data_IF_773483157203
#
_entry.id   IF_773483157203
#
_cell.length_a   1.000
_cell.length_b   1.000
_cell.length_c   1.000
_cell.angle_alpha   90.00
_cell.angle_beta   90.00
_cell.angle_gamma   90.00
#
_symmetry.space_group_name_H-M   'P 1'
#
loop_
_entity.id
_entity.type
_entity.pdbx_description
1 polymer ?
#
# COMPACT_ATOMS: atom_id res chain seq x y z
N UNK A 1 19.85 -6.82 -15.82
CA UNK A 1 18.98 -5.77 -16.70
C UNK A 1 17.97 -5.72 -15.82
N UNK A 2 17.67 -4.38 -15.91
CA UNK A 2 16.46 -3.73 -15.15
C UNK A 2 15.04 -4.10 -15.79
N UNK A 3 14.24 -4.76 -15.98
CA UNK A 3 12.88 -5.14 -16.29
C UNK A 3 12.04 -3.89 -16.62
N UNK A 4 12.72 -3.18 -17.28
CA UNK A 4 12.30 -1.76 -17.48
C UNK A 4 11.18 -0.74 -18.83
N UNK A 5 11.33 -2.11 -19.54
CA UNK A 5 10.75 -1.75 -20.61
C UNK A 5 9.25 -1.92 -21.00
N UNK A 6 8.65 -2.93 -19.94
CA UNK A 6 7.09 -3.19 -20.27
C UNK A 6 6.29 -2.77 -19.14
N UNK A 7 5.51 -1.90 -19.68
CA UNK A 7 4.48 -1.25 -18.84
C UNK A 7 2.98 -2.15 -19.02
N UNK A 8 2.34 -3.18 -18.44
CA UNK A 8 0.97 -3.62 -18.20
C UNK A 8 -0.21 -2.12 -18.46
N UNK A 9 -0.62 -2.30 -19.69
CA UNK A 9 -1.47 -1.61 -19.87
C UNK A 9 -2.88 -2.46 -20.16
N UNK A 10 -3.45 -2.20 -20.47
CA UNK A 10 -4.91 -2.56 -21.03
C UNK A 10 -4.95 -3.15 -22.43
N UNK A 11 -3.69 -2.24 -23.03
CA UNK A 11 -3.13 -2.78 -24.39
C UNK A 11 -2.00 -3.74 -24.75
N UNK A 12 -1.42 -4.03 -23.54
CA UNK A 12 -0.25 -4.73 -23.30
C UNK A 12 -1.24 -6.30 -22.45
N UNK A 13 -2.14 -6.03 -21.95
CA UNK A 13 -2.36 -7.47 -21.31
C UNK A 13 -3.45 -8.24 -22.09
N UNK A 14 -3.18 -7.93 -23.45
CA UNK A 14 -4.33 -9.24 -24.22
C UNK A 14 -2.72 -9.88 -25.17
N UNK A 15 -1.65 -8.99 -25.27
CA UNK A 15 -0.56 -9.90 -26.12
C UNK A 15 0.87 -9.30 -24.67
N UNK A 16 0.98 -10.46 -24.10
CA UNK A 16 1.99 -10.25 -23.45
C UNK A 16 3.00 -10.76 -23.83
N UNK A 17 4.32 -10.18 -23.57
CA UNK A 17 5.85 -10.76 -24.17
C UNK A 17 6.40 -12.01 -23.49
N UNK A 18 6.53 -12.96 -24.47
CA UNK A 18 7.19 -13.68 -23.72
C UNK A 18 7.82 -13.99 -22.47
N UNK A 19 8.78 -13.01 -22.56
CA UNK A 19 10.15 -12.61 -21.56
C UNK A 19 8.87 -12.27 -20.03
N UNK A 20 7.84 -11.72 -19.64
CA UNK A 20 6.62 -11.60 -18.73
C UNK A 20 6.10 -12.81 -18.01
N UNK A 21 6.27 -13.75 -19.08
CA UNK A 21 5.75 -15.14 -18.78
C UNK A 21 7.12 -16.13 -17.90
N UNK A 22 8.31 -15.65 -18.04
CA UNK A 22 9.38 -16.21 -18.24
C UNK A 22 9.73 -15.70 -16.37
N UNK A 23 9.80 -13.99 -16.35
CA UNK A 23 9.62 -13.25 -14.96
C UNK A 23 8.65 -14.30 -14.21
N UNK A 24 7.56 -14.13 -14.28
CA UNK A 24 6.92 -14.52 -13.62
C UNK A 24 7.22 -16.26 -12.74
N UNK A 25 7.14 -16.87 -13.90
CA UNK A 25 7.57 -18.29 -13.33
C UNK A 25 8.67 -18.28 -12.31
N UNK A 26 9.72 -17.46 -12.67
CA UNK A 26 10.68 -17.59 -11.42
C UNK A 26 10.62 -16.67 -10.80
N UNK A 27 9.80 -16.16 -10.53
CA UNK A 27 9.20 -15.02 -8.75
C UNK A 27 8.26 -16.71 -8.24
N UNK A 28 7.25 -17.48 -9.20
CA UNK A 28 6.67 -18.20 -8.64
C UNK A 28 7.47 -19.25 -8.02
N UNK A 29 8.71 -19.77 -8.61
CA UNK A 29 10.02 -20.24 -8.15
C UNK A 29 10.34 -20.17 -7.03
N UNK A 30 11.22 -18.86 -6.45
CA UNK A 30 11.38 -18.08 -5.71
C UNK A 30 10.45 -18.04 -4.54
N UNK A 31 9.36 -17.88 -4.44
CA UNK A 31 8.36 -17.68 -3.59
C UNK A 31 8.26 -19.39 -2.73
N UNK A 32 8.21 -20.66 -3.65
CA UNK A 32 8.49 -21.68 -3.36
C UNK A 32 9.23 -22.30 -1.81
N UNK A 33 10.34 -21.45 -1.83
CA UNK A 33 11.18 -21.59 -0.48
C UNK A 33 10.81 -20.44 0.40
N UNK A 34 9.69 -19.71 0.65
CA UNK A 34 9.37 -19.18 1.47
C UNK A 34 7.84 -19.16 2.18
N UNK A 35 6.94 -20.22 1.43
CA UNK A 35 5.91 -21.28 1.82
C UNK A 35 5.79 -21.08 3.06
N UNK A 36 4.76 -21.43 3.87
CA UNK A 36 4.68 -21.74 5.13
C UNK A 36 5.43 -21.03 6.24
N UNK A 37 5.93 -20.15 6.17
CA UNK A 37 6.48 -18.86 7.17
C UNK A 37 5.21 -18.69 7.85
N UNK A 38 6.03 -18.42 9.28
CA UNK A 38 4.86 -17.50 9.91
C UNK A 38 5.05 -16.25 9.99
N UNK A 39 4.32 -15.56 9.56
CA UNK A 39 4.09 -14.05 9.74
C UNK A 39 4.36 -12.78 10.89
N UNK A 40 4.51 -12.19 10.88
CA UNK A 40 4.17 -11.67 12.43
C UNK A 40 3.18 -10.45 12.36
N UNK A 41 2.28 -10.01 13.13
CA UNK A 41 1.97 -8.46 12.80
C UNK A 41 2.96 -7.16 13.16
N UNK A 42 2.76 -6.30 12.43
CA UNK A 42 3.49 -4.79 12.53
C UNK A 42 3.19 -3.71 13.46
N UNK A 43 3.54 -3.64 14.86
CA UNK A 43 3.11 -2.70 15.19
C UNK A 43 3.92 -1.84 16.11
N UNK A 44 3.79 -0.77 15.39
CA UNK A 44 5.14 0.57 15.95
C UNK A 44 6.17 0.16 16.17
N UNK A 45 6.56 -0.43 14.17
CA UNK A 45 7.60 -0.92 13.93
C UNK A 45 8.15 -2.11 14.29
N UNK A 46 7.45 -2.77 15.42
CA UNK A 46 7.82 -4.37 16.04
C UNK A 46 7.25 -5.38 15.60
N UNK A 47 7.72 -6.37 15.40
CA UNK A 47 7.37 -7.96 14.85
C UNK A 47 6.24 -7.98 16.37
N UNK A 48 4.79 -8.26 16.39
CA UNK A 48 3.78 -8.92 17.33
C UNK A 48 3.51 -10.04 17.34
N UNK A 49 3.41 -11.15 17.78
CA UNK A 49 2.88 -12.26 17.56
C UNK A 49 1.67 -12.56 18.85
N UNK A 50 0.35 -13.49 17.75
CA UNK A 50 -0.58 -13.81 18.99
C UNK A 50 -0.83 -15.04 19.33
N UNK A 51 -0.97 -14.78 20.17
CA UNK A 51 -1.96 -16.44 21.05
C UNK A 51 -2.71 -17.57 19.95
N UNK A 52 -3.20 -17.30 19.31
CA UNK A 52 -4.15 -17.22 17.90
C UNK A 52 -3.45 -17.09 16.59
N UNK A 53 -3.44 -18.07 15.98
CA UNK A 53 -3.05 -18.21 14.51
C UNK A 53 -3.68 -18.76 13.55
N UNK A 54 -3.46 -18.27 12.08
CA UNK A 54 -4.55 -19.18 11.39
C UNK A 54 -3.66 -19.26 10.31
N UNK A 55 -4.05 -20.48 9.28
CA UNK A 55 -3.15 -21.12 8.23
C UNK A 55 -3.82 -20.56 6.95
N UNK A 56 -3.35 -19.62 6.11
CA UNK A 56 -3.50 -19.30 4.80
C UNK A 56 -3.04 -20.35 3.61
N UNK A 57 -4.34 -20.36 2.74
CA UNK A 57 -3.79 -22.04 2.11
C UNK A 57 -3.97 -21.58 0.79
N UNK A 58 -3.46 -22.27 -0.10
CA UNK A 58 -3.82 -22.05 -2.13
C UNK A 58 -5.60 -22.70 -2.13
N UNK A 59 -6.12 -21.82 -2.65
CA UNK A 59 -7.61 -21.94 -2.59
C UNK A 59 -7.57 -23.19 -3.75
N UNK A 60 -6.76 -23.00 -4.85
CA UNK A 60 -6.95 -24.04 -5.58
C UNK A 60 -6.71 -25.82 -5.48
N UNK A 61 -5.37 -25.63 -4.24
CA UNK A 61 -4.57 -26.99 -3.65
C UNK A 61 -4.49 -26.46 -2.12
N UNK A 62 -6.17 -26.70 -1.64
CA UNK A 62 -5.84 -26.86 -0.10
C UNK A 62 -4.59 -27.64 0.69
N UNK A 63 -3.79 -28.36 -0.11
CA UNK A 63 -2.90 -28.96 0.60
C UNK A 63 -1.55 -28.23 0.54
N UNK A 64 -1.72 -27.13 -0.05
CA UNK A 64 -0.22 -26.42 -0.12
C UNK A 64 -0.75 -24.97 0.84
N UNK A 65 0.13 -24.87 1.60
CA UNK A 65 0.02 -24.29 3.09
C UNK A 65 1.16 -22.32 2.57
N UNK A 66 0.03 -21.75 2.47
CA UNK A 66 1.25 -20.62 2.28
C UNK A 66 1.90 -20.10 3.00
N UNK A 67 1.20 -19.63 3.96
CA UNK A 67 2.22 -19.03 5.50
C UNK A 67 1.04 -19.06 6.29
N UNK A 68 1.54 -18.24 8.14
CA UNK A 68 0.79 -18.82 8.64
C UNK A 68 0.79 -17.21 9.57
N UNK A 69 -0.14 -17.17 9.70
CA UNK A 69 -0.54 -15.67 10.37
C UNK A 69 -1.22 -15.59 11.72
N UNK A 70 -0.85 -14.12 12.61
CA UNK A 70 -1.46 -13.82 13.55
C UNK A 70 -2.92 -13.24 13.67
N UNK A 71 -3.69 -13.97 14.04
CA UNK A 71 -5.46 -14.05 14.97
C UNK A 71 -5.23 -13.02 15.93
N UNK A 72 -5.02 -11.34 15.34
CA UNK A 72 -4.93 -10.30 16.36
C UNK A 72 -5.94 -9.85 17.06
N UNK A 73 -6.53 -9.79 18.43
CA UNK A 73 -6.81 -9.44 19.08
C UNK A 73 -7.54 -7.90 19.57
N UNK A 74 -8.34 -7.45 20.46
CA UNK A 74 -8.53 -6.45 20.55
C UNK A 74 -7.83 -5.48 21.20
N UNK A 75 -6.74 -5.87 21.94
CA UNK A 75 -5.34 -5.25 22.77
C UNK A 75 -4.54 -5.02 21.51
N UNK A 76 -4.35 -5.72 20.71
CA UNK A 76 -3.93 -5.48 19.37
C UNK A 76 -4.04 -4.35 18.65
N UNK A 77 -5.18 -4.46 18.55
CA UNK A 77 -5.96 -3.29 17.70
C UNK A 77 -6.38 -1.65 18.38
N UNK A 78 -6.13 -1.90 19.82
CA UNK A 78 -5.90 -1.20 20.85
C UNK A 78 -4.69 -0.15 20.65
N UNK A 79 -2.84 -1.30 20.42
CA UNK A 79 -2.16 -0.83 20.69
C UNK A 79 -1.98 -0.56 19.03
N UNK A 80 -2.15 -1.06 18.13
CA UNK A 80 -1.80 -0.48 16.74
C UNK A 80 -2.30 1.18 16.98
N UNK A 81 -3.76 1.51 17.37
CA UNK A 81 -4.14 2.39 17.55
C UNK A 81 -3.55 3.56 18.18
N UNK A 82 -3.17 3.44 19.27
CA UNK A 82 -2.21 3.87 20.17
C UNK A 82 -0.73 4.50 19.35
N UNK A 83 -0.47 3.44 18.58
CA UNK A 83 0.49 3.96 17.89
C UNK A 83 0.51 4.35 16.61
N UNK A 84 -0.63 5.01 15.75
CA UNK A 84 -0.76 5.47 15.00
C UNK A 84 -1.20 6.82 15.68
N UNK A 85 -1.59 6.99 16.50
CA UNK A 85 -1.61 7.98 17.55
C UNK A 85 -0.36 8.63 17.67
N UNK A 86 0.34 8.55 18.69
CA UNK A 86 1.23 8.55 18.93
C UNK A 86 2.33 9.29 18.04
N UNK A 87 2.27 8.50 16.65
CA UNK A 87 3.12 8.97 15.61
C UNK A 87 2.24 10.05 14.34
N UNK A 88 1.27 10.40 14.35
CA UNK A 88 0.34 11.29 13.85
C UNK A 88 0.72 12.70 14.40
N UNK A 89 1.12 13.40 14.85
CA UNK A 89 1.93 15.01 15.21
C UNK A 89 3.07 14.80 14.31
N UNK A 90 3.85 13.96 14.48
CA UNK A 90 5.43 13.92 13.41
C UNK A 90 5.31 14.07 12.05
N UNK A 91 4.31 13.36 11.75
CA UNK A 91 3.94 12.71 11.15
C UNK A 91 3.06 14.21 9.91
N UNK A 92 2.34 14.44 10.94
CA UNK A 92 0.91 15.26 10.10
C UNK A 92 1.82 16.78 9.86
N UNK A 93 3.08 17.06 10.71
CA UNK A 93 3.76 18.36 10.45
C UNK A 93 4.85 18.02 9.42
N UNK A 94 5.34 16.93 9.29
CA UNK A 94 6.24 16.28 7.95
C UNK A 94 6.01 17.41 6.90
N UNK A 95 6.85 18.23 5.98
CA UNK A 95 6.90 18.59 4.70
C UNK A 95 5.89 18.10 3.54
N UNK A 96 4.93 18.24 3.03
CA UNK A 96 4.10 17.22 2.31
C UNK A 96 4.98 16.83 0.78
N UNK A 97 6.13 17.70 0.94
CA UNK A 97 7.13 17.24 -0.39
C UNK A 97 7.73 16.05 0.36
N UNK A 98 8.32 16.31 1.73
CA UNK A 98 8.72 14.97 1.97
C UNK A 98 8.05 13.67 2.40
N UNK A 99 6.63 13.72 2.49
CA UNK A 99 6.04 12.81 2.25
C UNK A 99 5.46 12.16 0.87
N UNK A 100 5.44 13.08 -0.13
CA UNK A 100 5.20 12.95 -1.37
C UNK A 100 6.36 11.67 -1.68
N UNK A 101 7.47 12.41 -1.29
CA UNK A 101 9.65 11.65 -1.80
C UNK A 101 9.26 10.51 -1.25
N UNK A 102 9.16 10.55 -0.23
CA UNK A 102 9.10 8.74 0.15
C UNK A 102 7.65 7.84 -0.23
N UNK A 103 6.38 8.45 -0.42
CA UNK A 103 5.35 7.38 -1.11
C UNK A 103 5.43 7.13 -2.80
N UNK A 104 6.72 8.00 -3.22
CA UNK A 104 7.31 7.84 -4.73
C UNK A 104 7.94 6.71 -4.21
N UNK A 105 8.64 6.61 -2.90
CA UNK A 105 9.92 5.56 -3.18
C UNK A 105 8.96 3.86 -2.93
N UNK A 106 8.12 4.08 -2.61
CA UNK A 106 7.17 2.76 -1.99
C UNK A 106 6.85 2.51 -2.90
N UNK A 107 5.99 3.46 -4.52
CA UNK A 107 5.33 2.57 -5.44
C UNK A 107 6.50 2.21 -6.53
N UNK A 108 7.75 2.67 -6.31
CA UNK A 108 8.90 2.10 -6.97
C UNK A 108 9.50 1.33 -6.35
N UNK A 109 9.53 1.08 -5.44
CA UNK A 109 9.26 -0.49 -4.38
C UNK A 109 8.75 -1.79 -4.94
N UNK A 110 7.55 -0.92 -4.96
CA UNK A 110 6.06 -2.21 -5.33
C UNK A 110 6.50 -2.28 -6.98
N UNK A 111 7.13 -1.61 -7.35
CA UNK A 111 7.48 -1.94 -9.33
C UNK A 111 8.98 -2.80 -8.96
N UNK A 112 9.29 -2.52 -8.61
CA UNK A 112 10.95 -3.36 -8.25
C UNK A 112 10.46 -4.93 -8.09
N UNK A 113 9.52 -5.01 -7.50
CA UNK A 113 9.09 -6.18 -6.44
C UNK A 113 7.56 -6.79 -7.41
N UNK A 114 7.24 -6.30 -8.42
CA UNK A 114 6.42 -6.45 -9.29
C UNK A 114 5.85 -7.86 -9.39
N UNK A 115 7.10 -8.49 -9.83
CA UNK A 115 6.81 -10.58 -10.11
C UNK A 115 6.15 -10.58 -9.10
N UNK A 116 7.27 -10.39 -8.27
CA UNK A 116 7.18 -11.79 -6.64
C UNK A 116 6.03 -11.26 -6.14
N UNK A 117 5.68 -10.26 -5.54
CA UNK A 117 4.27 -9.30 -5.18
C UNK A 117 3.14 -9.84 -6.24
N UNK A 118 2.92 -10.00 -7.29
CA UNK A 118 1.93 -10.77 -7.94
C UNK A 118 1.92 -11.87 -8.25
N UNK A 119 2.80 -12.92 -7.56
CA UNK A 119 2.98 -14.41 -7.75
C UNK A 119 2.57 -14.39 -6.04
N UNK A 120 2.42 -13.62 -5.22
CA UNK A 120 1.93 -14.26 -3.61
C UNK A 120 0.16 -13.98 -4.41
N UNK A 121 -0.09 -12.44 -4.98
CA UNK A 121 -1.52 -12.27 -5.19
C UNK A 121 -1.96 -13.97 -5.89
N UNK A 122 -1.40 -14.30 -7.10
CA UNK A 122 -1.86 -15.09 -8.02
C UNK A 122 -2.26 -16.18 -7.09
N UNK A 123 -1.04 -16.47 -6.13
CA UNK A 123 -1.90 -17.99 -5.07
C UNK A 123 -2.90 -17.44 -3.84
N UNK A 124 -2.98 -16.54 -3.46
CA UNK A 124 -3.45 -16.53 -2.00
C UNK A 124 -5.03 -15.73 -2.62
N UNK A 125 -5.12 -15.43 -3.68
CA UNK A 125 -6.49 -14.80 -4.34
C UNK A 125 -7.30 -16.05 -5.68
N UNK A 126 -6.14 -16.97 -6.24
CA UNK A 126 -6.60 -17.94 -7.22
C UNK A 126 -6.81 -17.33 -8.60
N UNK A 127 -6.03 -15.60 -8.30
CA UNK A 127 -5.80 -14.76 -9.60
C UNK A 127 -4.90 -15.41 -10.93
N UNK A 128 -5.48 -15.18 -12.40
CA UNK A 128 -4.68 -15.49 -13.41
C UNK A 128 -3.15 -14.28 -12.91
N UNK A 129 -2.71 -14.64 -13.98
CA UNK A 129 -1.04 -14.09 -13.87
C UNK A 129 -0.76 -12.03 -13.93
N UNK A 130 -2.04 -11.96 -15.47
CA UNK A 130 -2.28 -10.47 -15.96
C UNK A 130 -3.27 -10.01 -14.81
N UNK A 131 -4.04 -10.36 -14.63
CA UNK A 131 -5.33 -9.61 -13.06
C UNK A 131 -4.07 -9.40 -11.88
N UNK A 132 -3.64 -10.42 -11.68
CA UNK A 132 -2.69 -10.36 -10.49
C UNK A 132 -1.42 -9.64 -10.48
N UNK A 133 -0.85 -9.38 -11.84
CA UNK A 133 0.34 -7.98 -12.21
C UNK A 133 -0.12 -6.73 -11.84
N UNK A 134 -1.63 -6.83 -12.96
CA UNK A 134 -2.83 -5.65 -12.73
C UNK A 134 -3.16 -4.86 -11.77
N UNK A 135 -3.44 -6.25 -10.77
CA UNK A 135 -3.83 -5.54 -9.16
C UNK A 135 -2.14 -5.08 -8.32
N UNK A 136 -1.11 -5.41 -8.73
CA UNK A 136 -0.16 -5.28 -8.20
C UNK A 136 0.50 -3.52 -8.77
N UNK A 137 0.27 -3.62 -10.30
CA UNK A 137 0.45 -2.20 -10.90
C UNK A 137 -0.42 -0.81 -10.54
N UNK A 138 -1.56 -0.86 -10.43
CA UNK A 138 -2.24 -0.23 -9.91
C UNK A 138 -2.22 0.07 -8.45
N UNK A 139 -1.58 -0.37 -7.89
CA UNK A 139 -1.19 -0.58 -6.63
C UNK A 139 -0.44 1.21 -6.40
N UNK A 140 0.87 0.99 -7.00
CA UNK A 140 1.84 1.97 -7.13
C UNK A 140 1.45 2.81 -7.99
N UNK A 141 0.64 3.22 -8.84
CA UNK A 141 0.24 3.74 -9.72
C UNK A 141 -1.04 4.82 -9.00
N UNK A 142 -2.04 4.42 -7.90
CA UNK A 142 -2.53 4.79 -7.21
C UNK A 142 -1.74 5.85 -6.30
N UNK A 143 -1.15 4.84 -6.06
CA UNK A 143 0.01 5.86 -4.37
C UNK A 143 0.70 7.30 -5.56
N UNK A 144 1.23 6.48 -6.26
CA UNK A 144 1.74 7.97 -7.73
C UNK A 144 0.59 9.09 -7.44
N UNK A 145 -0.74 8.27 -8.23
CA UNK A 145 -1.38 9.59 -8.23
C UNK A 145 -2.15 10.68 -6.82
N UNK A 146 -1.96 9.89 -6.20
CA UNK A 146 -1.89 10.46 -4.84
C UNK A 146 -1.39 11.70 -4.31
N UNK A 147 0.30 11.29 -4.88
CA UNK A 147 1.46 12.26 -5.11
C UNK A 147 1.01 13.72 -6.26
N UNK A 148 0.91 13.10 -7.03
CA UNK A 148 0.28 13.71 -7.95
C UNK A 148 -0.45 14.68 -7.71
N UNK A 149 -1.50 14.65 -6.74
CA UNK A 149 -2.50 15.26 -6.16
C UNK A 149 -1.58 16.59 -5.16
N UNK A 150 -1.37 16.21 -4.59
CA UNK A 150 -0.39 16.78 -3.68
C UNK A 150 0.07 17.83 -4.12
N UNK A 151 1.30 17.45 -5.19
CA UNK A 151 2.01 18.28 -5.80
C UNK A 151 1.59 19.38 -6.80
N UNK A 152 0.37 18.95 -8.04
CA UNK A 152 -0.90 19.63 -8.37
C UNK A 152 -1.64 21.01 -7.91
N UNK A 153 -1.75 20.40 -6.29
CA UNK A 153 -2.24 21.43 -5.89
C UNK A 153 -1.80 21.87 -4.30
N UNK A 154 -0.07 21.80 -4.73
CA UNK A 154 0.82 22.29 -3.87
C UNK A 154 0.51 22.28 -2.26
N UNK A 155 0.43 21.25 -1.84
CA UNK A 155 0.34 20.42 -0.56
C UNK A 155 -1.47 21.05 0.16
N UNK A 156 -2.01 21.36 -0.65
CA UNK A 156 -3.40 21.98 -0.35
C UNK A 156 -3.31 23.29 0.22
N UNK A 157 -2.58 24.07 0.08
CA UNK A 157 -1.71 25.36 0.82
C UNK A 157 -2.26 26.57 -0.44
N UNK A 158 -3.38 27.30 0.40
CA UNK A 158 -3.79 28.00 -1.12
C UNK A 158 -3.60 29.36 -0.02
N UNK A 159 -3.09 30.05 -1.28
CA UNK A 159 -3.29 32.32 -1.02
C UNK A 159 -4.43 32.54 -1.10
N UNK A 160 -5.25 33.28 -0.52
CA UNK A 160 -6.67 33.95 -0.57
C UNK A 160 -6.14 35.10 -0.83
N UNK A 161 -6.99 35.75 -0.99
CA UNK A 161 -6.76 37.30 -1.57
C UNK A 161 -6.90 38.15 -0.32
N UNK A 162 -6.02 39.31 -0.68
CA UNK A 162 -5.72 40.30 0.25
C UNK A 162 -7.20 40.76 1.03
N UNK A 163 -6.70 41.42 1.99
CA UNK A 163 -8.04 42.43 3.10
C UNK A 163 -8.03 43.67 1.65
N UNK A 164 -9.62 44.21 1.74
CA UNK A 164 -9.71 45.27 1.01
C UNK A 164 -9.42 46.29 1.87
N UNK A 165 -8.88 46.58 2.96
CA UNK A 165 -8.17 47.89 3.84
C UNK A 165 -7.05 47.60 3.62
N UNK A 166 -6.46 48.64 2.66
CA UNK A 166 -5.32 48.95 2.44
C UNK A 166 -3.92 49.43 3.34
N UNK A 167 -4.31 49.56 4.99
CA UNK A 167 -3.36 49.97 5.38
C UNK A 167 -3.04 48.87 6.64
N UNK A 168 -3.58 47.51 6.14
CA UNK A 168 -3.45 46.10 7.35
C UNK A 168 -2.35 44.86 5.49
N UNK A 169 -1.17 45.15 6.23
CA UNK A 169 -1.02 43.57 5.62
C UNK A 169 -1.50 42.26 6.33
N UNK A 170 -2.38 41.61 5.66
CA UNK A 170 -3.02 40.71 6.16
C UNK A 170 -2.80 39.80 4.97
N UNK A 171 -2.16 38.41 5.36
CA UNK A 171 -1.72 37.57 4.39
C UNK A 171 -3.25 36.21 4.65
N UNK A 172 -4.19 36.12 3.94
CA UNK A 172 -4.72 34.84 4.38
C UNK A 172 -4.65 33.72 3.61
N UNK A 173 -4.94 32.56 3.97
CA UNK A 173 -4.51 31.12 3.49
C UNK A 173 -6.08 30.40 4.06
N UNK A 174 -5.70 29.25 3.52
CA UNK A 174 -7.07 28.29 2.86
C UNK A 174 -5.81 26.93 3.12
N UNK A 175 -5.85 25.79 4.27
CA UNK A 175 -5.24 25.17 4.48
C UNK A 175 -5.99 24.02 4.83
N UNK A 176 -5.82 22.59 3.93
CA UNK A 176 -6.24 21.71 3.93
C UNK A 176 -5.73 20.50 5.51
N UNK A 177 -6.22 20.36 6.37
CA UNK A 177 -5.03 19.71 7.49
C UNK A 177 -5.42 17.86 7.37
N UNK A 178 -4.81 17.27 7.54
CA UNK A 178 -4.73 15.85 8.09
C UNK A 178 -5.92 15.68 9.12
N UNK A 179 -7.12 14.68 9.07
CA UNK A 179 -7.74 13.77 9.75
C UNK A 179 -6.75 13.47 11.16
N UNK A 180 -6.59 12.50 11.05
CA UNK A 180 -5.91 11.92 12.36
C UNK A 180 -5.29 10.44 11.76
N UNK A 181 -5.84 9.44 12.30
CA UNK A 181 -5.97 8.04 11.91
C UNK A 181 -6.65 7.61 11.36
N UNK A 182 -6.31 6.93 10.37
CA UNK A 182 -7.54 6.37 9.38
C UNK A 182 -7.30 4.81 9.47
N UNK A 183 -8.72 4.32 9.46
CA UNK A 183 -8.43 2.53 9.46
C UNK A 183 -8.60 2.01 7.65
N UNK A 184 -7.90 1.18 7.52
CA UNK A 184 -7.87 0.71 5.94
C UNK A 184 -7.86 -0.76 6.02
N UNK A 185 -9.05 -1.10 5.73
CA UNK A 185 -9.79 -2.67 5.72
C UNK A 185 -9.76 -2.66 4.37
N UNK A 186 -8.81 -4.02 3.60
CA UNK A 186 -9.15 -3.98 2.17
C UNK A 186 -9.69 -5.23 1.99
N UNK A 187 -10.21 -5.68 1.04
CA UNK A 187 -11.21 -6.80 0.45
C UNK A 187 -9.50 -7.81 -0.06
N UNK A 188 -10.78 -8.89 -0.07
CA UNK A 188 -9.58 -10.21 -0.66
C UNK A 188 -9.07 -10.15 -1.95
N UNK A 189 -9.91 -9.66 -3.03
CA UNK A 189 -10.40 -10.07 -3.97
C UNK A 189 -9.17 -9.07 -4.83
N UNK A 190 -9.21 -7.92 -4.69
CA UNK A 190 -8.27 -7.01 -5.46
C UNK A 190 -6.88 -6.43 -3.72
N UNK A 191 -6.11 -7.05 -3.13
CA UNK A 191 -5.86 -7.18 -1.94
C UNK A 191 -4.37 -5.90 -1.91
N UNK A 192 -3.88 -5.88 -3.00
CA UNK A 192 -2.66 -4.95 -3.59
C UNK A 192 -3.30 -3.38 -3.79
N UNK A 193 -4.31 -3.11 -4.99
CA UNK A 193 -4.43 -1.61 -5.28
C UNK A 193 -5.64 -1.36 -4.03
N UNK A 194 -6.66 -1.84 -3.68
CA UNK A 194 -7.39 -1.44 -2.65
C UNK A 194 -6.81 -1.53 -1.58
N UNK A 195 -5.57 -1.58 -1.24
CA UNK A 195 -4.55 -1.72 0.18
C UNK A 195 -3.74 0.05 -0.38
N UNK A 196 -2.88 -0.05 -1.74
CA UNK A 196 -1.77 0.76 -1.99
C UNK A 196 -2.70 2.11 -1.88
N UNK A 197 -4.16 2.10 -2.62
CA UNK A 197 -4.87 3.91 -2.63
C UNK A 197 -5.41 4.02 -1.67
N UNK A 198 -5.90 3.49 -0.76
CA UNK A 198 -6.34 4.32 0.61
C UNK A 198 -5.41 4.60 1.50
N UNK A 199 -4.21 3.21 1.29
CA UNK A 199 -3.07 3.79 2.03
C UNK A 199 -2.49 5.07 1.77
N UNK A 200 -1.55 4.97 0.47
CA UNK A 200 -1.36 6.13 -0.34
C UNK A 200 -1.76 7.39 -0.07
N UNK A 201 -3.06 7.52 -0.31
CA UNK A 201 -4.14 8.85 -0.33
C UNK A 201 -4.06 9.46 1.21
N UNK A 202 -4.17 8.71 2.28
CA UNK A 202 -4.25 9.29 3.69
C UNK A 202 -2.79 9.59 4.00
N UNK A 203 -1.74 8.73 3.80
CA UNK A 203 -0.37 9.03 4.64
C UNK A 203 -0.18 10.08 3.17
N UNK A 204 -0.14 10.61 2.15
CA UNK A 204 0.36 11.39 1.39
C UNK A 204 -0.48 13.12 1.82
N UNK A 205 -1.68 12.83 2.80
CA UNK A 205 -2.61 13.79 3.22
C UNK A 205 -2.03 13.77 4.25
N UNK A 206 -0.87 13.43 5.03
CA UNK A 206 -0.37 13.63 6.32
C UNK A 206 -0.98 12.90 7.38
N UNK A 207 -2.12 12.10 7.30
CA UNK A 207 -3.05 11.20 8.16
C UNK A 207 -1.95 9.97 8.59
N UNK A 208 -1.96 9.26 9.56
CA UNK A 208 -1.68 8.06 10.07
C UNK A 208 -2.54 6.96 9.85
N UNK A 209 -2.15 5.54 9.75
CA UNK A 209 -2.62 4.45 9.56
C UNK A 209 -3.11 3.25 10.41
N UNK A 210 -3.98 2.65 10.42
CA UNK A 210 -3.79 1.35 11.04
C UNK A 210 -4.34 0.40 9.65
N UNK A 211 -3.72 -0.64 9.48
CA UNK A 211 -3.98 -1.33 8.26
C UNK A 211 -4.48 -2.62 8.90
N UNK A 212 -5.60 -3.38 8.20
CA UNK A 212 -6.15 -4.91 8.58
C UNK A 212 -6.26 -5.40 6.94
N UNK A 213 -4.88 -5.94 6.57
CA UNK A 213 -5.93 -7.20 5.40
C UNK A 213 -6.51 -7.90 5.77
N UNK A 214 -7.08 -8.70 4.30
CA UNK A 214 -8.37 -9.22 4.76
C UNK A 214 -7.65 -10.56 5.31
N UNK A 215 -8.41 -11.64 5.57
CA UNK A 215 -8.29 -13.15 6.60
C UNK A 215 -7.74 -13.23 5.36
N UNK A 216 -7.81 -13.68 4.23
CA UNK A 216 -8.24 -14.72 3.13
C UNK A 216 -6.81 -14.10 2.20
N UNK A 217 -6.45 -12.95 2.50
CA UNK A 217 -5.21 -12.63 1.97
C UNK A 217 -4.35 -11.48 2.39
N UNK A 218 -4.05 -12.49 3.68
CA UNK A 218 -2.98 -11.38 4.77
C UNK A 218 -1.50 -11.25 3.95
N UNK A 219 -1.00 -11.85 3.44
CA UNK A 219 0.58 -12.11 3.02
C UNK A 219 1.21 -10.48 2.67
#
# INVERSE_FOLDING_TARGET
MSGSDFKLTYATMFSPPPELHIHFEDALQNLKSNLGREHAMLINGKEVLAEKKFEDRFPADNRVLLGVFQSGNEQHARDALAAARQAFPGWSHTPWQERVRLLRRVASLIDERLFEISAIVSLEVGKNRMEALGDVAEASDLIRYACDQMEINQGYIKLMGRDPIPEYQITNTSVLRPYGVWLVISPFNFPSSLTGGPLGAALAAGNTVVFKPATDTPW
#
